data_IF_675054857486
#
_entry.id   IF_675054857486
#
_cell.length_a   1.000
_cell.length_b   1.000
_cell.length_c   1.000
_cell.angle_alpha   90.00
_cell.angle_beta   90.00
_cell.angle_gamma   90.00
#
_symmetry.space_group_name_H-M   'P 1'
#
loop_
_entity.id
_entity.type
_entity.pdbx_description
1 polymer ?
#
# COMPACT_ATOMS: atom_id res chain seq x y z
N UNK A 1 21.31 11.27 -2.15
CA UNK A 1 20.60 10.52 -3.01
C UNK A 1 20.22 11.63 -4.51
N UNK A 2 20.48 11.18 -5.55
CA UNK A 2 19.65 11.77 -6.41
C UNK A 2 18.52 11.03 -6.77
N UNK A 3 17.60 12.22 -7.11
CA UNK A 3 16.28 12.08 -7.29
C UNK A 3 15.76 12.69 -8.62
N UNK A 4 14.58 12.07 -9.18
CA UNK A 4 13.94 12.62 -10.32
C UNK A 4 12.80 12.94 -9.84
N UNK A 5 12.15 14.16 -10.63
CA UNK A 5 10.64 14.51 -10.43
C UNK A 5 9.65 14.42 -11.48
N UNK A 6 8.47 13.48 -11.41
CA UNK A 6 7.64 13.62 -12.50
C UNK A 6 7.12 15.26 -12.91
N UNK A 7 6.93 15.65 -13.98
CA UNK A 7 6.27 16.63 -14.45
C UNK A 7 5.11 16.68 -14.07
N UNK A 8 4.64 17.98 -13.43
CA UNK A 8 3.07 17.85 -13.19
C UNK A 8 2.13 18.29 -13.96
N UNK A 9 2.66 18.33 -15.14
CA UNK A 9 1.77 18.82 -16.66
C UNK A 9 1.18 17.02 -16.84
N UNK A 10 2.08 15.72 -16.20
CA UNK A 10 1.69 14.53 -16.36
C UNK A 10 0.70 13.74 -16.32
N UNK A 11 0.05 15.07 -15.05
CA UNK A 11 -1.14 14.48 -14.31
C UNK A 11 -2.31 15.02 -13.84
N UNK A 12 -2.48 15.99 -15.38
CA UNK A 12 -3.40 16.72 -15.54
C UNK A 12 -5.00 15.87 -15.94
N UNK A 13 -5.89 16.56 -15.85
CA UNK A 13 -7.01 15.81 -16.88
C UNK A 13 -7.22 14.12 -15.97
N UNK A 14 -6.36 13.72 -14.93
CA UNK A 14 -6.22 12.40 -14.73
C UNK A 14 -7.98 12.00 -14.70
N UNK A 15 -8.38 11.17 -15.23
CA UNK A 15 -10.07 10.24 -14.94
C UNK A 15 -10.16 10.03 -13.16
N UNK A 16 -11.25 10.77 -13.14
CA UNK A 16 -11.68 10.13 -11.62
C UNK A 16 -10.94 10.49 -10.73
N UNK A 17 -10.22 11.32 -10.58
CA UNK A 17 -8.99 11.92 -9.85
C UNK A 17 -8.94 13.64 -9.61
N UNK A 18 -9.65 14.20 -9.23
CA UNK A 18 -9.58 15.14 -8.83
C UNK A 18 -9.49 15.99 -8.03
N UNK A 19 -8.29 15.36 -6.84
CA UNK A 19 -7.93 15.57 -5.55
C UNK A 19 -6.55 16.47 -5.83
N UNK A 20 -6.59 17.67 -4.90
CA UNK A 20 -5.74 18.46 -4.67
C UNK A 20 -4.40 17.99 -4.31
N UNK A 21 -3.23 17.98 -4.54
CA UNK A 21 -2.17 17.30 -4.03
C UNK A 21 -1.42 18.21 -2.87
N UNK A 22 -0.99 16.87 -1.85
CA UNK A 22 -0.39 17.82 -0.65
C UNK A 22 1.01 17.22 -0.49
N UNK A 23 2.46 17.91 -0.12
CA UNK A 23 3.90 17.05 0.16
C UNK A 23 4.43 17.89 1.19
N UNK A 24 5.39 17.26 1.84
CA UNK A 24 6.08 17.36 2.60
C UNK A 24 7.53 16.51 2.09
N UNK A 25 8.71 17.47 2.76
CA UNK A 25 9.88 17.35 2.55
C UNK A 25 10.34 16.38 3.79
N UNK A 26 10.89 15.20 3.53
CA UNK A 26 11.38 13.92 4.14
C UNK A 26 12.87 13.52 3.65
N UNK A 27 13.46 13.39 4.85
CA UNK A 27 14.73 12.78 5.42
C UNK A 27 15.12 11.67 3.97
N UNK A 28 15.93 11.44 2.68
CA UNK A 28 16.56 10.72 2.08
C UNK A 28 17.31 9.76 2.82
N UNK A 29 17.81 10.00 4.25
CA UNK A 29 18.77 9.13 5.00
C UNK A 29 20.22 9.24 4.38
N UNK A 30 20.63 9.95 3.61
CA UNK A 30 22.03 10.52 3.08
C UNK A 30 22.38 12.03 3.29
N UNK A 31 21.77 12.75 4.37
CA UNK A 31 21.91 14.45 4.58
C UNK A 31 21.48 15.35 3.56
N UNK A 32 20.39 14.54 2.19
CA UNK A 32 19.58 15.52 1.71
C UNK A 32 17.29 15.58 2.28
N UNK A 33 17.08 16.06 1.25
CA UNK A 33 15.76 15.49 1.38
C UNK A 33 14.92 15.46 -0.03
N UNK A 34 13.74 15.12 -0.04
CA UNK A 34 13.02 14.54 -0.96
C UNK A 34 11.53 14.99 -1.03
N UNK A 35 10.93 15.00 -1.73
CA UNK A 35 9.04 15.37 -1.46
C UNK A 35 9.12 13.81 -1.46
N UNK A 36 7.68 13.94 -0.92
CA UNK A 36 6.48 13.21 -0.94
C UNK A 36 5.45 13.77 -0.73
N UNK A 37 4.72 13.21 -2.11
CA UNK A 37 2.97 13.29 -2.00
C UNK A 37 2.14 12.45 -1.04
N UNK A 38 1.15 13.25 -1.02
CA UNK A 38 0.39 12.61 -0.27
C UNK A 38 -1.52 13.28 -0.34
N UNK A 39 -2.10 12.18 -0.67
CA UNK A 39 -3.92 13.04 -0.52
C UNK A 39 -4.12 13.14 0.92
N UNK A 40 -5.49 13.82 1.40
CA UNK A 40 -5.91 13.80 2.81
C UNK A 40 -7.36 14.25 2.60
N UNK A 41 -8.38 13.93 2.35
CA UNK A 41 -9.64 14.17 1.81
C UNK A 41 -10.37 14.03 2.98
N UNK A 42 -11.57 14.70 3.16
CA UNK A 42 -12.73 14.78 4.05
C UNK A 42 -12.02 14.91 5.36
N UNK A 43 -12.86 15.52 6.93
CA UNK A 43 -12.83 15.88 7.68
C UNK A 43 -11.85 16.10 8.60
N UNK A 44 -10.80 16.89 8.46
CA UNK A 44 -9.26 16.98 9.09
C UNK A 44 -9.44 16.79 10.98
N UNK A 45 -10.63 16.49 11.41
CA UNK A 45 -10.82 16.41 12.66
C UNK A 45 -11.35 14.91 12.59
N UNK A 46 -11.44 14.41 12.20
CA UNK A 46 -12.03 12.89 12.04
C UNK A 46 -10.92 11.78 12.26
N UNK A 47 -11.03 10.59 12.49
CA UNK A 47 -9.81 9.54 12.51
C UNK A 47 -9.75 9.12 11.44
N UNK A 48 -8.13 8.90 10.93
CA UNK A 48 -7.47 9.01 10.01
C UNK A 48 -7.80 7.25 9.36
N UNK A 49 -8.30 7.00 8.04
CA UNK A 49 -7.95 5.58 7.41
C UNK A 49 -6.89 6.18 6.32
N UNK A 50 -5.83 5.72 6.87
CA UNK A 50 -4.53 5.31 5.90
C UNK A 50 -4.80 4.23 4.81
N UNK A 51 -4.35 4.36 3.47
CA UNK A 51 -4.66 3.80 2.17
C UNK A 51 -3.09 3.69 2.19
N UNK A 52 -2.11 2.55 1.92
CA UNK A 52 -0.62 2.39 1.19
C UNK A 52 -1.18 1.53 -0.08
N UNK A 53 -0.91 1.66 -1.25
CA UNK A 53 -0.82 1.17 -2.29
C UNK A 53 0.77 0.39 -2.59
N UNK A 54 0.35 -0.62 -3.33
CA UNK A 54 1.89 -1.48 -3.30
C UNK A 54 2.81 -1.27 -5.29
N UNK A 55 3.23 -1.80 -5.52
CA UNK A 55 4.04 -1.87 -6.89
C UNK A 55 3.22 -2.49 -7.72
N UNK A 56 2.77 -1.47 -9.07
CA UNK A 56 3.86 -0.12 -8.98
C UNK A 56 2.66 0.60 -9.83
N UNK A 57 1.78 0.61 -8.58
CA UNK A 57 0.46 1.32 -8.63
C UNK A 57 1.37 2.79 -7.78
N UNK A 58 0.02 3.62 -7.47
CA UNK A 58 0.39 4.83 -6.58
C UNK A 58 -1.08 5.13 -6.41
N UNK A 59 -1.31 6.34 -5.45
CA UNK A 59 -2.93 6.77 -5.20
C UNK A 59 -3.90 7.03 -5.88
N UNK A 60 -3.93 6.62 -7.43
CA UNK A 60 -4.76 6.82 -8.05
C UNK A 60 -5.70 5.35 -7.85
N UNK A 61 -5.19 4.26 -7.40
CA UNK A 61 -5.56 2.83 -7.28
C UNK A 61 -6.34 3.32 -6.65
N UNK A 62 -6.97 4.08 -5.46
CA UNK A 62 -7.71 4.32 -4.82
C UNK A 62 -9.07 5.43 -4.87
N UNK A 63 -9.12 5.88 -6.37
CA UNK A 63 -9.77 6.77 -6.43
C UNK A 63 -11.44 6.20 -6.69
N UNK A 64 -11.91 5.48 -6.17
CA UNK A 64 -12.74 4.88 -5.96
C UNK A 64 -13.71 4.66 -4.55
N UNK A 65 -12.23 4.64 -4.20
CA UNK A 65 -12.32 4.04 -2.50
C UNK A 65 -13.16 5.43 -1.71
N UNK A 66 -12.11 6.44 -1.79
CA UNK A 66 -11.98 7.46 -1.29
C UNK A 66 -13.03 8.23 -0.90
N UNK A 67 -14.28 8.71 -2.61
CA UNK A 67 -15.66 9.06 -2.30
C UNK A 67 -16.19 8.32 -1.43
N UNK A 68 -16.25 7.12 -1.25
CA UNK A 68 -17.08 6.15 -0.16
C UNK A 68 -16.90 6.47 1.25
N UNK A 69 -15.31 6.73 1.28
CA UNK A 69 -14.88 6.89 2.59
C UNK A 69 -15.23 8.02 3.48
N UNK A 70 -14.97 8.86 2.32
CA UNK A 70 -15.61 10.25 3.03
C UNK A 70 -17.02 10.79 3.09
N UNK A 71 -17.48 10.26 2.20
CA UNK A 71 -19.15 10.29 2.16
C UNK A 71 -19.85 10.12 3.18
N UNK A 72 -18.84 8.90 4.11
CA UNK A 72 -19.28 8.33 5.91
C UNK A 72 -18.59 9.18 6.36
N UNK A 73 -18.15 10.38 6.11
CA UNK A 73 -17.10 11.49 7.73
C UNK A 73 -16.18 10.63 8.32
N UNK A 74 -15.58 10.19 7.37
CA UNK A 74 -14.35 9.64 7.33
C UNK A 74 -13.23 10.41 7.04
N UNK A 75 -11.99 11.28 7.49
CA UNK A 75 -10.77 11.29 6.86
C UNK A 75 -9.79 10.21 6.40
N UNK A 76 -9.19 10.97 5.03
CA UNK A 76 -8.69 9.24 4.22
C UNK A 76 -7.60 10.23 3.87
N UNK A 77 -6.13 9.21 4.07
CA UNK A 77 -4.77 9.87 3.59
C UNK A 77 -4.58 8.55 2.88
N UNK A 78 -3.54 9.28 2.10
CA UNK A 78 -3.11 8.43 0.48
C UNK A 78 -1.59 9.30 0.24
N UNK A 79 -0.75 8.37 0.91
CA UNK A 79 0.65 8.68 0.38
C UNK A 79 1.13 8.19 -1.02
N UNK A 80 2.10 8.47 -1.70
CA UNK A 80 2.30 7.71 -2.73
C UNK A 80 3.73 7.45 -2.11
N UNK A 81 4.08 6.37 -2.51
CA UNK A 81 5.34 6.01 -2.05
C UNK A 81 6.47 6.76 -2.92
N UNK A 82 7.92 6.72 -2.15
CA UNK A 82 8.94 7.35 -2.73
C UNK A 82 9.36 6.26 -3.74
N UNK A 83 9.62 6.69 -4.81
CA UNK A 83 9.78 6.42 -6.51
C UNK A 83 8.44 6.02 -6.86
N UNK A 84 6.86 6.36 -6.44
CA UNK A 84 6.08 6.45 -7.54
C UNK A 84 5.10 7.56 -7.25
N UNK A 85 4.01 7.44 -7.93
CA UNK A 85 2.94 8.56 -8.21
C UNK A 85 3.57 9.88 -8.51
N UNK A 86 3.13 10.43 -7.51
CA UNK A 86 4.01 12.36 -7.32
C UNK A 86 5.06 12.70 -6.53
N UNK A 87 5.31 11.26 -5.90
CA UNK A 87 6.71 11.73 -5.19
C UNK A 87 7.89 11.50 -5.81
N UNK A 88 9.38 12.46 -5.71
CA UNK A 88 10.33 11.78 -5.75
C UNK A 88 10.98 10.45 -6.13
N UNK A 89 11.57 10.68 -7.12
CA UNK A 89 12.16 8.78 -7.72
C UNK A 89 13.43 9.15 -7.23
N UNK A 90 14.70 8.31 -6.35
CA UNK A 90 15.13 7.42 -6.81
C UNK A 90 15.95 7.24 -7.96
N UNK A 91 17.01 7.79 -8.33
CA UNK A 91 17.47 7.37 -9.72
C UNK A 91 18.13 5.74 -9.84
N UNK A 92 18.75 5.47 -8.83
CA UNK A 92 19.48 4.02 -8.51
C UNK A 92 18.69 2.76 -8.10
N UNK A 93 18.37 1.90 -8.56
CA UNK A 93 17.46 0.76 -8.15
C UNK A 93 18.59 0.67 -6.50
N UNK A 94 19.97 0.78 -6.48
CA UNK A 94 20.53 0.96 -5.37
C UNK A 94 20.06 1.37 -3.98
N UNK A 95 19.26 2.59 -4.40
CA UNK A 95 19.41 4.05 -3.51
C UNK A 95 17.19 3.33 -2.65
N UNK A 96 16.94 2.05 -3.00
CA UNK A 96 15.89 1.52 -2.69
C UNK A 96 16.26 0.64 -1.90
N UNK A 97 15.33 0.36 -0.61
CA UNK A 97 15.47 -0.65 -0.29
C UNK A 97 14.18 -0.81 0.70
N UNK A 98 13.77 -2.11 1.37
CA UNK A 98 12.88 -2.15 2.39
C UNK A 98 12.65 -1.49 3.22
N UNK A 99 13.83 -1.58 4.42
CA UNK A 99 13.43 -0.36 5.56
C UNK A 99 13.53 0.82 5.34
N UNK A 100 14.52 1.38 4.28
CA UNK A 100 14.03 2.82 4.02
C UNK A 100 12.59 3.24 3.62
N UNK A 101 11.87 1.96 2.84
CA UNK A 101 10.55 2.49 2.43
C UNK A 101 9.76 2.34 3.94
N UNK A 102 10.30 1.66 4.67
CA UNK A 102 9.34 1.78 6.44
C UNK A 102 10.02 3.52 6.53
N UNK A 103 11.29 3.18 6.76
CA UNK A 103 11.90 4.74 7.40
C UNK A 103 10.93 5.70 6.74
N UNK A 104 11.01 6.16 5.69
CA UNK A 104 10.47 7.59 4.74
C UNK A 104 9.11 7.29 5.29
N UNK A 105 8.29 6.41 5.16
CA UNK A 105 6.56 6.53 5.22
C UNK A 105 6.83 6.48 7.19
N UNK A 106 7.49 6.04 7.82
CA UNK A 106 7.29 6.61 9.07
C UNK A 106 7.26 8.18 9.61
N UNK A 107 8.58 8.44 8.99
CA UNK A 107 8.95 10.05 8.77
C UNK A 107 7.36 11.18 8.48
N UNK A 108 6.66 10.28 7.48
CA UNK A 108 5.67 10.95 6.91
C UNK A 108 4.32 10.97 7.51
N UNK A 109 3.85 9.51 8.14
CA UNK A 109 2.79 9.33 9.05
C UNK A 109 3.15 10.05 10.40
N UNK A 110 4.33 9.19 10.70
CA UNK A 110 3.94 9.90 12.30
C UNK A 110 4.78 10.98 12.97
N UNK A 111 5.57 11.60 12.02
CA UNK A 111 6.79 12.90 12.69
C UNK A 111 5.67 13.85 11.68
N UNK A 112 5.71 14.04 10.68
CA UNK A 112 4.77 15.19 9.96
C UNK A 112 3.21 15.15 9.84
N UNK A 113 2.91 14.31 9.44
CA UNK A 113 1.17 13.86 9.57
C UNK A 113 0.67 13.82 11.06
N UNK A 114 1.67 13.44 11.47
CA UNK A 114 1.36 13.01 13.44
C UNK A 114 -0.26 12.15 13.64
N UNK A 115 0.12 11.02 12.52
CA UNK A 115 -1.87 10.49 12.64
C UNK A 115 -1.92 9.62 13.84
N UNK A 116 -2.65 9.38 14.34
CA UNK A 116 -3.30 8.52 15.20
C UNK A 116 -4.76 7.78 15.56
N UNK A 117 -5.34 6.64 16.43
CA UNK A 117 -6.03 6.69 15.88
C UNK A 117 -6.34 5.66 14.40
N UNK A 118 -5.60 5.55 14.16
CA UNK A 118 -5.29 4.94 12.33
C UNK A 118 -6.63 3.58 12.19
N UNK A 119 -7.72 3.96 11.04
CA UNK A 119 -7.52 2.80 10.43
C UNK A 119 -6.61 2.49 9.79
N UNK A 120 -6.27 1.16 9.36
CA UNK A 120 -5.06 1.19 8.09
C UNK A 120 -5.74 0.70 6.91
N UNK A 121 -5.07 0.57 5.56
CA UNK A 121 -5.48 -0.46 4.84
C UNK A 121 -4.21 -0.69 3.59
N UNK A 122 -3.66 -2.03 3.96
CA UNK A 122 -2.49 -2.13 3.27
C UNK A 122 -2.59 -3.07 2.02
N UNK A 123 -2.29 -3.30 0.45
CA UNK A 123 -2.36 -4.27 -0.39
C UNK A 123 -1.12 -4.11 -0.70
N UNK A 124 -0.70 -4.91 -1.11
CA UNK A 124 1.32 -5.65 -1.76
C UNK A 124 2.00 -4.92 -0.96
N UNK A 125 3.05 -4.07 -1.61
CA UNK A 125 3.73 -3.55 -0.79
C UNK A 125 3.50 -2.54 0.64
N UNK A 126 2.47 -2.11 0.08
CA UNK A 126 1.36 -1.12 0.79
C UNK A 126 1.20 -1.80 2.54
N UNK A 127 0.62 -3.36 2.01
CA UNK A 127 0.34 -4.22 3.19
C UNK A 127 1.84 -4.62 3.75
N UNK A 128 3.16 -4.71 3.14
CA UNK A 128 4.09 -5.10 3.44
C UNK A 128 5.33 -3.59 4.14
N UNK A 129 4.85 -2.72 4.16
CA UNK A 129 5.57 -1.47 5.06
C UNK A 129 4.50 -1.04 5.73
N UNK A 130 2.88 -1.20 5.39
CA UNK A 130 2.31 -0.56 6.56
C UNK A 130 2.06 -1.81 8.00
N UNK A 131 2.50 -2.79 7.56
CA UNK A 131 2.79 -3.93 8.67
C UNK A 131 3.77 -3.85 9.67
N UNK A 132 4.90 -3.33 9.30
CA UNK A 132 6.07 -2.72 10.00
C UNK A 132 5.66 -1.63 10.54
N UNK A 133 5.45 -0.83 9.99
CA UNK A 133 4.84 0.49 10.43
C UNK A 133 4.19 0.48 12.00
N UNK A 134 2.83 -0.74 11.63
CA UNK A 134 1.94 -0.54 12.50
C UNK A 134 2.80 -1.83 14.26
N UNK A 135 3.96 -2.21 13.40
CA UNK A 135 4.50 -3.16 14.76
C UNK A 135 5.74 -2.11 15.10
N UNK A 136 6.02 -1.11 14.25
CA UNK A 136 6.81 0.04 15.29
C UNK A 136 6.53 1.19 16.26
N UNK A 137 5.03 1.10 15.98
CA UNK A 137 3.47 1.86 16.62
C UNK A 137 2.13 1.57 16.97
N UNK A 138 2.43 0.33 17.37
CA UNK A 138 1.04 -0.21 17.65
C UNK A 138 -0.02 0.48 17.90
N UNK A 139 0.03 1.12 19.25
CA UNK A 139 -0.65 2.27 19.59
C UNK A 139 -1.16 2.99 18.95
N UNK A 140 -0.56 3.63 18.33
CA UNK A 140 -1.33 4.29 16.92
C UNK A 140 -2.50 4.37 15.73
N UNK A 141 -2.88 2.55 16.06
CA UNK A 141 -3.33 1.61 14.80
C UNK A 141 -4.47 1.71 15.73
N UNK A 142 -5.73 1.69 15.53
CA UNK A 142 -7.03 1.23 16.03
C UNK A 142 -7.67 0.25 15.58
N UNK A 143 -7.48 -0.36 13.78
CA UNK A 143 -7.76 -0.92 13.20
C UNK A 143 -7.36 -1.15 12.07
N UNK A 144 -7.04 -2.47 11.49
CA UNK A 144 -5.94 -3.02 10.66
C UNK A 144 -7.40 -3.63 9.62
N UNK A 145 -7.09 -3.64 8.38
CA UNK A 145 -7.44 -3.99 6.85
C UNK A 145 -6.65 -4.44 6.17
N UNK A 146 -6.01 -5.63 5.61
CA UNK A 146 -5.16 -6.14 4.39
C UNK A 146 -6.37 -6.70 3.60
N UNK A 147 -5.10 -6.67 2.50
CA UNK A 147 -5.55 -7.45 0.98
C UNK A 147 -4.51 -7.76 0.26
N UNK A 148 -4.65 -8.96 -0.22
CA UNK A 148 -3.64 -9.27 -1.59
C UNK A 148 -2.15 -8.89 -0.71
N UNK A 149 -1.50 -8.93 0.11
CA UNK A 149 -0.20 -8.53 0.52
C UNK A 149 0.30 -10.00 1.62
N UNK A 150 1.54 -9.82 2.14
CA UNK A 150 2.06 -10.90 3.07
C UNK A 150 2.83 -10.01 4.00
N UNK A 151 3.47 -10.66 4.58
CA UNK A 151 4.79 -10.08 5.33
C UNK A 151 5.74 -11.61 5.82
N UNK A 152 6.74 -12.03 4.36
CA UNK A 152 7.24 -13.09 4.45
C UNK A 152 8.83 -12.77 5.17
N UNK A 153 9.06 -13.52 5.40
CA UNK A 153 10.42 -14.01 6.48
C UNK A 153 11.13 -14.71 5.93
N UNK A 154 11.60 -14.92 4.51
CA UNK A 154 12.15 -15.38 3.80
C UNK A 154 12.61 -17.40 4.75
N UNK A 155 11.47 -17.62 4.88
CA UNK A 155 11.00 -19.03 5.53
C UNK A 155 9.79 -19.46 4.51
N UNK A 156 10.36 -21.10 4.07
CA UNK A 156 8.99 -21.21 3.37
C UNK A 156 9.15 -20.88 1.30
N UNK A 157 8.95 -21.40 0.92
CA UNK A 157 8.81 -21.19 -0.66
C UNK A 157 7.94 -19.83 -1.43
N UNK A 158 8.33 -18.71 -2.00
CA UNK A 158 7.59 -17.92 -2.78
C UNK A 158 6.70 -19.04 -3.92
N UNK A 159 5.60 -18.72 -4.01
CA UNK A 159 4.80 -18.72 -5.24
C UNK A 159 5.41 -18.81 -6.77
N UNK A 160 5.31 -19.76 -7.55
CA UNK A 160 5.55 -19.63 -9.18
C UNK A 160 5.75 -18.29 -9.74
N UNK A 161 3.89 -17.65 -9.28
CA UNK A 161 3.77 -16.51 -9.87
C UNK A 161 4.47 -15.20 -9.69
N UNK A 162 5.07 -15.40 -8.14
CA UNK A 162 5.73 -14.13 -7.61
C UNK A 162 7.20 -14.40 -8.24
N UNK A 163 7.92 -15.26 -8.28
CA UNK A 163 9.16 -15.21 -9.44
C UNK A 163 8.97 -14.98 -10.32
N UNK A 164 8.17 -15.58 -10.72
CA UNK A 164 8.14 -14.90 -12.56
C UNK A 164 8.04 -13.72 -12.46
N UNK A 165 7.15 -12.91 -11.72
CA UNK A 165 6.69 -11.46 -11.44
C UNK A 165 8.73 -10.63 -11.15
N UNK A 166 8.88 -11.06 -10.15
CA UNK A 166 10.33 -10.49 -9.87
C UNK A 166 11.38 -11.06 -11.20
N UNK A 167 11.26 -11.61 -11.36
CA UNK A 167 12.06 -12.19 -12.92
C UNK A 167 11.76 -11.04 -13.85
N UNK A 168 10.56 -11.06 -13.91
CA UNK A 168 9.75 -10.08 -15.26
C UNK A 168 10.63 -8.49 -15.05
N UNK A 169 10.24 -8.57 -13.44
CA UNK A 169 10.47 -6.60 -13.37
C UNK A 169 11.99 -6.46 -13.77
N UNK A 170 12.72 -7.63 -13.31
CA UNK A 170 14.76 -6.82 -13.48
C UNK A 170 15.18 -7.23 -14.90
N UNK A 171 14.33 -8.21 -15.65
CA UNK A 171 15.03 -8.81 -17.28
C UNK A 171 14.07 -8.59 -18.28
N UNK A 172 12.43 -7.64 -18.05
CA UNK A 172 12.20 -7.28 -19.61
C UNK A 172 12.65 -5.94 -19.73
N UNK A 173 12.93 -6.26 -21.36
CA UNK A 173 13.69 -4.82 -22.06
C UNK A 173 12.58 -3.48 -21.90
N UNK A 174 11.32 -3.53 -21.90
CA UNK A 174 9.97 -2.58 -21.76
C UNK A 174 9.43 -3.06 -20.67
N UNK A 175 8.92 -2.26 -19.77
CA UNK A 175 8.16 -2.10 -18.67
C UNK A 175 6.89 -1.43 -18.34
N UNK A 176 6.13 -1.45 -19.07
CA UNK A 176 4.92 -0.69 -19.44
C UNK A 176 3.75 -0.86 -18.09
N UNK A 177 4.13 0.23 -17.32
CA UNK A 177 3.06 0.06 -15.64
C UNK A 177 1.73 0.08 -15.85
N UNK A 178 1.08 0.77 -16.60
CA UNK A 178 -0.57 0.31 -17.28
C UNK A 178 -0.88 -0.98 -17.15
N UNK A 179 0.08 -1.52 -18.47
CA UNK A 179 -0.36 -2.50 -19.11
C UNK A 179 -0.13 -3.90 -17.50
N UNK A 180 0.70 -3.46 -16.80
CA UNK A 180 0.57 -4.38 -15.94
C UNK A 180 -0.08 -4.51 -14.76
N UNK A 181 -0.48 -3.56 -14.54
CA UNK A 181 -1.75 -3.46 -13.66
C UNK A 181 -2.83 -3.55 -14.15
N UNK A 182 -3.06 -3.40 -15.81
CA UNK A 182 -4.53 -4.19 -16.45
C UNK A 182 -4.06 -5.67 -16.22
N UNK A 183 -3.27 -6.15 -16.40
CA UNK A 183 -3.00 -7.53 -16.69
C UNK A 183 -2.92 -8.15 -14.98
N UNK A 184 -3.20 -7.43 -13.95
CA UNK A 184 -3.35 -7.96 -12.33
C UNK A 184 -4.69 -7.61 -12.17
N UNK A 185 -6.09 -6.89 -13.26
CA UNK A 185 -7.31 -6.74 -12.94
C UNK A 185 -7.55 -8.07 -13.54
N UNK A 186 -8.64 -8.64 -12.67
CA UNK A 186 -9.93 -9.37 -13.49
C UNK A 186 -10.96 -8.69 -14.65
N UNK A 187 -10.77 -7.16 -14.57
CA UNK A 187 -11.75 -6.55 -15.79
C UNK A 187 -10.57 -5.57 -17.16
N UNK A 188 -11.17 -5.46 -17.70
CA UNK A 188 -10.06 -4.83 -18.45
C UNK A 188 -9.70 -3.07 -18.21
N UNK A 189 -8.99 -2.52 -18.04
CA UNK A 189 -8.74 -0.99 -18.09
C UNK A 189 -8.59 -0.25 -19.05
N UNK A 190 -9.60 0.84 -19.14
CA UNK A 190 -9.73 1.28 -20.53
C UNK A 190 -8.08 2.50 -20.45
N UNK A 191 -7.76 3.08 -21.59
CA UNK A 191 -7.04 3.34 -22.10
C UNK A 191 -6.59 4.63 -21.28
N UNK A 192 -8.00 5.72 -20.71
CA UNK A 192 -7.55 6.60 -20.41
C UNK A 192 -7.15 6.23 -18.67
N UNK A 193 -7.56 4.63 -18.10
CA UNK A 193 -6.95 4.89 -16.49
C UNK A 193 -5.23 4.08 -16.99
N UNK A 194 -5.36 3.17 -17.99
CA UNK A 194 -3.76 2.75 -18.65
C UNK A 194 -3.24 4.11 -18.51
N UNK A 195 -3.29 4.87 -19.10
CA UNK A 195 -2.16 6.27 -19.12
C UNK A 195 -2.14 6.96 -17.82
N UNK A 196 -3.39 6.74 -17.22
CA UNK A 196 -3.18 7.24 -15.62
C UNK A 196 -1.95 6.57 -14.67
N UNK A 197 -1.66 5.10 -14.76
CA UNK A 197 -0.74 4.39 -14.20
C UNK A 197 0.39 4.51 -15.01
N UNK A 198 0.86 5.14 -16.30
CA UNK A 198 1.48 5.17 -16.68
C UNK A 198 2.34 7.08 -16.42
N UNK A 199 1.50 7.70 -16.01
CA UNK A 199 1.86 8.97 -15.73
C UNK A 199 2.87 9.19 -15.43
N UNK A 200 3.08 8.77 -13.89
CA UNK A 200 4.39 9.10 -12.85
C UNK A 200 5.59 8.32 -13.43
N UNK A 201 5.54 7.89 -15.11
CA UNK A 201 6.68 7.04 -15.68
C UNK A 201 6.81 7.32 -16.87
N UNK A 202 7.56 8.70 -17.01
CA UNK A 202 7.24 9.11 -18.57
C UNK A 202 8.66 8.58 -19.51
N UNK A 203 9.53 8.23 -18.85
CA UNK A 203 10.93 7.26 -19.31
C UNK A 203 11.23 5.96 -18.12
N UNK A 204 12.33 5.53 -18.58
CA UNK A 204 12.45 4.35 -17.58
C UNK A 204 13.54 4.83 -16.85
N UNK A 205 14.01 5.65 -16.74
CA UNK A 205 14.80 6.48 -15.74
C UNK A 205 13.94 6.65 -14.39
N UNK A 206 12.35 7.15 -14.64
CA UNK A 206 11.60 6.84 -13.40
C UNK A 206 10.61 5.16 -12.76
N UNK A 207 11.36 4.41 -13.36
CA UNK A 207 11.03 2.84 -13.52
C UNK A 207 12.01 2.52 -12.24
N UNK A 208 12.85 3.04 -11.84
CA UNK A 208 13.66 2.32 -10.58
C UNK A 208 13.49 1.84 -9.40
N UNK A 209 12.18 2.40 -9.08
CA UNK A 209 11.71 1.95 -7.78
C UNK A 209 10.93 0.86 -8.38
N UNK A 210 10.30 1.13 -9.58
CA UNK A 210 9.04 -0.04 -9.90
C UNK A 210 9.48 -1.43 -10.12
N UNK A 211 10.74 -1.06 -10.67
CA UNK A 211 11.67 -2.57 -10.85
C UNK A 211 12.19 -3.43 -10.05
N UNK A 212 12.77 -2.53 -8.91
CA UNK A 212 13.52 -3.26 -7.99
C UNK A 212 12.56 -3.62 -7.07
N UNK A 213 11.41 -3.45 -6.40
CA UNK A 213 10.58 -3.58 -4.92
C UNK A 213 10.31 -5.29 -5.04
N UNK A 214 10.16 -6.31 -6.48
CA UNK A 214 9.71 -7.24 -6.25
C UNK A 214 10.96 -8.31 -6.05
N UNK A 215 12.27 -7.42 -5.98
CA UNK A 215 13.74 -7.93 -5.93
C UNK A 215 13.63 -7.47 -4.08
N UNK A 216 13.34 -6.22 -3.61
CA UNK A 216 13.17 -6.51 -1.66
C UNK A 216 12.43 -7.04 -1.16
N UNK A 217 11.44 -7.91 -1.91
CA UNK A 217 10.83 -9.05 -0.90
C UNK A 217 11.62 -9.96 -0.26
N UNK A 218 11.94 -10.52 1.06
CA UNK A 218 12.51 -11.62 1.58
C UNK A 218 11.70 -13.10 0.62
N UNK A 219 12.65 -12.99 -0.23
CA UNK A 219 12.57 -14.79 -0.56
C UNK A 219 13.54 -15.73 0.56
N UNK A 220 14.76 -15.46 1.32
CA UNK A 220 15.77 -16.30 2.06
C UNK A 220 15.77 -15.75 3.29
N UNK A 221 16.14 -16.82 4.07
CA UNK A 221 16.09 -16.44 5.69
C UNK A 221 17.29 -15.18 6.04
N UNK A 222 18.39 -15.46 5.01
CA UNK A 222 19.53 -14.27 4.87
C UNK A 222 19.20 -12.81 4.58
N UNK A 223 18.00 -12.76 3.62
CA UNK A 223 17.35 -11.32 3.39
C UNK A 223 17.86 -10.32 4.44
N UNK A 224 18.27 -9.35 4.62
CA UNK A 224 18.33 -8.24 5.48
C UNK A 224 16.86 -7.91 5.78
N UNK A 225 15.98 -7.57 5.33
CA UNK A 225 14.41 -7.66 5.46
C UNK A 225 13.68 -8.59 6.31
N UNK A 226 14.61 -10.21 6.22
CA UNK A 226 14.06 -11.17 7.35
C UNK A 226 14.11 -11.30 8.74
N UNK A 227 14.83 -10.36 9.12
CA UNK A 227 15.14 -10.20 10.58
C UNK A 227 13.90 -8.99 11.20
N UNK A 228 13.81 -8.44 10.07
CA UNK A 228 12.85 -7.21 10.79
C UNK A 228 11.18 -7.74 10.65
N UNK A 229 11.30 -8.48 9.66
CA UNK A 229 9.98 -8.69 9.14
C UNK A 229 9.26 -10.06 10.54
N UNK A 230 10.37 -10.77 11.18
CA UNK A 230 10.18 -11.66 12.37
C UNK A 230 10.19 -10.57 13.76
N UNK A 231 10.65 -9.76 13.61
CA UNK A 231 10.14 -8.88 14.88
C UNK A 231 8.98 -8.32 14.84
N UNK A 232 8.40 -8.17 13.42
CA UNK A 232 7.19 -7.30 13.16
C UNK A 232 6.07 -8.71 13.80
N UNK A 233 6.35 -9.74 12.86
CA UNK A 233 5.69 -11.12 14.04
C UNK A 233 5.35 -11.26 15.02
N UNK A 234 6.56 -10.40 15.99
CA UNK A 234 6.33 -10.77 17.20
C UNK A 234 5.25 -9.89 18.15
N UNK A 235 5.28 -8.62 17.46
CA UNK A 235 4.40 -7.75 17.64
C UNK A 235 2.85 -7.77 17.41
N UNK A 236 2.90 -8.89 15.94
CA UNK A 236 1.39 -8.82 15.17
C UNK A 236 0.95 -10.20 15.95
N UNK A 237 2.05 -10.72 16.64
CA UNK A 237 1.21 -11.78 17.91
C UNK A 237 0.50 -12.03 18.78
N UNK A 238 0.37 -10.84 19.13
CA UNK A 238 -0.21 -9.85 20.30
C UNK A 238 -0.45 -9.09 19.90
N UNK A 239 -1.37 -8.39 19.04
CA UNK A 239 -2.29 -7.36 18.60
C UNK A 239 -3.56 -7.45 18.47
N UNK A 240 -4.17 -7.24 19.01
CA UNK A 240 -5.88 -7.90 20.04
C UNK A 240 -6.77 -7.00 19.54
N UNK A 241 -6.24 -5.41 18.34
CA UNK A 241 -7.22 -5.00 18.04
C UNK A 241 -7.88 -5.43 16.34
N UNK A 242 -8.83 -4.83 16.09
CA UNK A 242 -9.87 -5.69 15.41
C UNK A 242 -8.65 -5.63 14.06
N UNK A 243 -8.67 -6.58 13.19
CA UNK A 243 -7.49 -6.83 12.23
C UNK A 243 -8.63 -7.79 11.12
N UNK A 244 -9.26 -7.07 9.78
CA UNK A 244 -9.71 -7.70 8.78
C UNK A 244 -8.87 -8.44 7.80
N UNK A 245 -9.17 -9.56 7.40
CA UNK A 245 -8.62 -10.23 5.89
C UNK A 245 -10.02 -9.80 4.68
N UNK A 246 -9.16 -9.19 3.54
CA UNK A 246 -10.13 -8.71 2.70
C UNK A 246 -9.07 -9.36 1.16
N UNK A 247 -9.16 -10.27 1.24
CA UNK A 247 -8.04 -10.49 0.29
C UNK A 247 -8.93 -11.29 -1.06
N UNK A 248 -8.47 -11.16 -2.35
CA UNK A 248 -9.22 -11.45 -3.89
C UNK A 248 -9.32 -13.14 -4.06
N UNK A 249 -10.21 -13.26 -4.87
CA UNK A 249 -9.86 -15.00 -5.09
C UNK A 249 -9.28 -15.23 -5.88
N UNK A 250 -8.39 -14.20 -7.22
CA UNK A 250 -8.14 -14.37 -8.62
C UNK A 250 -7.09 -14.06 -8.60
N UNK A 251 -6.07 -13.78 -7.49
CA UNK A 251 -4.64 -13.17 -7.41
C UNK A 251 -3.83 -14.63 -7.10
N UNK A 252 -2.66 -14.70 -8.11
CA UNK A 252 -1.76 -15.64 -8.12
C UNK A 252 -0.69 -15.48 -7.25
N UNK A 253 -0.26 -14.02 -6.95
CA UNK A 253 0.84 -13.93 -6.77
C UNK A 253 1.33 -13.77 -5.15
N UNK A 254 -0.59 -13.88 -4.53
CA UNK A 254 -0.30 -13.45 -3.01
C UNK A 254 -1.41 -14.50 -2.39
N UNK A 255 -1.82 -15.34 -3.35
CA UNK A 255 -2.57 -16.63 -2.96
C UNK A 255 -2.10 -17.35 -1.44
N UNK A 256 -3.14 -17.08 -0.25
CA UNK A 256 -2.84 -18.13 0.86
C UNK A 256 -1.68 -17.51 1.74
N UNK A 257 -1.86 -16.00 1.29
CA UNK A 257 -1.02 -15.09 2.16
C UNK A 257 -2.42 -14.51 3.39
N UNK A 258 -3.60 -14.53 3.54
CA UNK A 258 -3.99 -14.40 4.59
C UNK A 258 -4.34 -15.24 5.66
N UNK A 259 -3.72 -16.81 5.40
CA UNK A 259 -3.91 -17.88 5.72
C UNK A 259 -2.49 -17.47 7.40
N UNK A 260 -1.45 -17.17 7.18
CA UNK A 260 -0.58 -16.86 8.48
C UNK A 260 -1.13 -15.64 9.51
N UNK A 261 -1.67 -15.05 9.34
CA UNK A 261 -2.68 -13.47 9.53
C UNK A 261 -3.55 -14.20 10.70
N UNK A 262 -4.67 -15.17 9.69
CA UNK A 262 -5.52 -15.36 10.57
C UNK A 262 -5.14 -16.55 11.73
N UNK A 263 -4.05 -17.13 11.45
CA UNK A 263 -3.32 -18.37 12.15
C UNK A 263 -2.85 -17.77 13.99
N UNK A 264 -2.15 -16.68 13.37
CA UNK A 264 -0.92 -15.54 14.44
C UNK A 264 -1.24 -14.10 14.61
N UNK A 265 -2.18 -13.66 14.12
CA UNK A 265 -2.98 -12.66 14.61
C UNK A 265 -3.86 -13.04 15.72
N UNK A 266 -4.36 -12.34 17.22
CA UNK A 266 -5.61 -12.91 17.83
C UNK A 266 -6.37 -11.47 17.24
N UNK A 267 -6.15 -10.28 17.08
CA UNK A 267 -6.85 -9.42 16.45
C UNK A 267 -8.03 -10.14 15.27
N UNK A 268 -7.46 -10.92 14.47
CA UNK A 268 -8.68 -11.44 13.46
C UNK A 268 -9.53 -12.48 13.96
N UNK A 269 -9.23 -13.10 15.53
CA UNK A 269 -10.21 -13.85 15.79
C UNK A 269 -11.49 -14.27 15.88
N UNK A 270 -11.92 -12.47 15.87
CA UNK A 270 -13.31 -12.13 15.98
C UNK A 270 -13.94 -11.43 14.85
N UNK A 271 -13.01 -11.67 14.16
CA UNK A 271 -13.85 -10.88 12.55
C UNK A 271 -14.21 -11.44 11.29
N UNK A 272 -15.31 -10.67 10.91
CA UNK A 272 -16.23 -12.02 9.89
C UNK A 272 -15.02 -11.13 8.34
N UNK A 273 -14.04 -12.40 8.16
CA UNK A 273 -12.94 -11.96 7.23
C UNK A 273 -13.95 -12.43 5.62
N UNK A 274 -13.59 -11.47 4.23
CA UNK A 274 -13.96 -11.74 3.28
C UNK A 274 -13.20 -11.75 2.00
N UNK A 275 -13.97 -12.85 1.30
CA UNK A 275 -13.01 -12.83 0.15
C UNK A 275 -13.98 -12.04 -0.90
N UNK A 276 -13.06 -11.22 -1.63
CA UNK A 276 -13.58 -9.93 -2.59
C UNK A 276 -13.31 -10.72 -3.86
N UNK A 277 -14.94 -11.47 -4.39
CA UNK A 277 -14.92 -12.31 -5.63
C UNK A 277 -14.63 -11.41 -7.11
N UNK A 278 -14.36 -11.97 -7.73
CA UNK A 278 -14.00 -11.86 -9.07
C UNK A 278 -13.17 -10.63 -8.96
N UNK A 279 -12.02 -10.89 -8.37
CA UNK A 279 -10.99 -9.69 -8.27
C UNK A 279 -9.22 -9.82 -8.59
N UNK A 280 -8.58 -9.78 -9.00
CA UNK A 280 -7.50 -10.18 -9.30
C UNK A 280 -6.94 -9.34 -8.28
N UNK A 281 -5.11 -8.91 -8.96
CA UNK A 281 -3.69 -8.52 -7.40
C UNK A 281 -4.63 -7.14 -7.40
N UNK A 282 -4.60 -6.24 -7.75
CA UNK A 282 -5.05 -4.72 -8.01
C UNK A 282 -6.73 -4.37 -7.53
N UNK A 283 -6.86 -5.55 -6.39
CA UNK A 283 -8.51 -5.16 -6.02
C UNK A 283 -9.35 -4.04 -5.86
N UNK A 284 -8.83 -2.90 -5.41
CA UNK A 284 -8.88 -1.74 -5.36
C UNK A 284 -9.44 -1.22 -6.74
N UNK A 285 -8.77 -1.54 -8.08
CA UNK A 285 -9.34 -1.38 -9.41
C UNK A 285 -10.85 -2.64 -9.29
N UNK A 286 -10.61 -3.06 -9.65
CA UNK A 286 -12.17 -3.92 -9.44
C UNK A 286 -12.77 -4.63 -8.87
N UNK A 287 -13.01 -3.91 -7.68
CA UNK A 287 -13.90 -3.85 -6.55
C UNK A 287 -13.35 -2.63 -5.45
N UNK A 288 -13.34 -1.97 -6.20
CA UNK A 288 -12.88 -0.30 -4.69
C UNK A 288 -14.24 0.04 -4.48
N UNK A 289 -15.05 0.20 -4.68
CA UNK A 289 -16.42 0.77 -4.44
C UNK A 289 -16.88 -0.64 -3.23
N UNK A 290 -17.23 -1.80 -3.23
CA UNK A 290 -17.27 -2.49 -2.48
C UNK A 290 -16.01 -2.90 -1.35
N UNK A 291 -14.99 -2.87 -1.68
CA UNK A 291 -13.73 -2.95 -0.47
C UNK A 291 -14.34 -1.58 0.40
N UNK A 292 -14.44 -0.15 0.09
CA UNK A 292 -14.84 0.87 0.83
C UNK A 292 -15.92 0.52 1.63
N UNK A 293 -17.20 0.24 0.97
CA UNK A 293 -18.23 -0.06 1.88
C UNK A 293 -17.86 -1.60 3.02
N UNK A 294 -17.08 -2.20 2.62
CA UNK A 294 -16.81 -3.33 3.67
C UNK A 294 -16.04 -2.78 4.79
N UNK A 295 -14.68 -1.75 4.34
CA UNK A 295 -14.25 -1.13 5.47
C UNK A 295 -15.49 -0.07 6.25
N UNK A 296 -16.41 0.86 5.42
CA UNK A 296 -16.89 1.47 6.51
C UNK A 296 -18.19 0.58 7.31
N UNK A 297 -18.46 -1.06 7.26
CA UNK A 297 -19.32 -2.07 7.53
C UNK A 297 -18.14 -2.48 8.96
N UNK A 298 -16.64 -2.18 8.72
CA UNK A 298 -15.93 -2.93 9.66
C UNK A 298 -15.68 -1.58 11.22
N UNK A 299 -15.58 -0.52 10.24
CA UNK A 299 -15.08 0.72 11.23
C UNK A 299 -16.51 1.11 12.28
N UNK A 300 -18.00 0.52 11.98
CA UNK A 300 -18.77 0.80 12.45
C UNK A 300 -19.45 -0.04 13.37
N UNK A 301 -18.91 -1.44 12.69
CA UNK A 301 -19.19 -2.50 14.07
C UNK A 301 -18.17 -2.78 15.00
N UNK A 302 -17.15 -2.33 14.93
CA UNK A 302 -15.37 -2.37 16.21
C UNK A 302 -15.23 -0.68 16.47
N UNK A 303 -16.24 0.20 16.45
CA UNK A 303 -16.22 1.39 17.05
C UNK A 303 -16.86 1.21 18.37
N UNK A 304 -16.02 1.40 19.47
CA UNK A 304 -16.54 1.47 20.99
C UNK A 304 -18.16 2.20 20.87
N UNK A 305 -19.20 1.69 21.65
CA UNK A 305 -20.57 2.13 21.62
C UNK A 305 -19.96 3.45 22.51
N UNK A 306 -20.66 4.55 21.81
CA UNK A 306 -20.68 6.08 22.59
C UNK A 306 -21.52 6.00 23.52
N UNK A 307 -21.00 5.76 25.07
CA UNK A 307 -21.74 5.64 25.80
C UNK A 307 -22.48 6.87 25.68
N UNK A 308 -23.98 7.01 25.67
CA UNK A 308 -24.62 7.99 26.27
C UNK A 308 -24.39 8.70 27.29
N UNK A 309 -23.72 9.60 27.14
CA UNK A 309 -23.13 10.79 28.11
C UNK A 309 -24.51 11.60 28.65
#
# INVERSE_FOLDING_TARGET
MQTIRTPDTRFDDLKDYPYQPNYVEINDGEGSTMRVHYLDEGPKNSNPILLLHGEPSWSYLYRHMIPQLVDKGHRVVVPDLVGFGKSDKPLEQTDYSYARHVDWMAELIFDHLNLSSITFFGQDWGGLIGLRLLAQEPDRYDRVVIGNTGLPTGKGEATEAFLAWQKFSQTAPEFPIGKIINGGCTRDLTEGEIQAYDAPFPTDEYKAGARIFPSLVPTSTSDPASQDNLAAWEVLSEYQRPFLLAFSDSDPVTKGGDAPFHAKVPGTQTQNHVTIENAGHFLQEDKGKELAAIMNDFIASTSPERGES
#
